data_IF_552517303087
#
_entry.id   IF_552517303087
#
_cell.length_a   1.000
_cell.length_b   1.000
_cell.length_c   1.000
_cell.angle_alpha   90.00
_cell.angle_beta   90.00
_cell.angle_gamma   90.00
#
_symmetry.space_group_name_H-M   'P 1'
#
loop_
_entity.id
_entity.type
_entity.pdbx_description
1 polymer ?
#
# COMPACT_ATOMS: atom_id res chain seq x y z
N UNK A 1 3.91 25.43 37.52
CA UNK A 1 3.09 24.50 36.70
C UNK A 1 3.55 24.27 35.47
N UNK A 2 4.14 22.96 35.08
CA UNK A 2 4.39 22.79 34.02
C UNK A 2 3.16 21.93 33.49
N UNK A 3 3.17 22.83 31.92
CA UNK A 3 2.33 22.60 31.10
C UNK A 3 2.65 20.88 30.69
N UNK A 4 1.80 19.76 30.30
CA UNK A 4 2.06 18.69 30.02
C UNK A 4 1.70 18.39 28.51
N UNK A 5 2.83 18.66 27.48
CA UNK A 5 2.70 18.62 26.58
C UNK A 5 2.91 16.70 25.59
N UNK A 6 1.43 16.64 25.30
CA UNK A 6 0.97 15.31 24.99
C UNK A 6 2.50 14.80 23.75
N UNK A 7 3.03 13.53 24.27
CA UNK A 7 4.16 12.99 23.88
C UNK A 7 3.63 12.45 22.63
N UNK A 8 2.62 12.13 22.46
CA UNK A 8 2.28 11.84 20.93
C UNK A 8 2.40 12.54 19.65
N UNK A 9 2.38 14.02 20.22
CA UNK A 9 2.04 15.01 19.44
C UNK A 9 3.59 15.48 19.08
N UNK A 10 4.40 15.05 20.05
CA UNK A 10 5.76 15.42 20.22
C UNK A 10 6.27 14.19 19.10
N UNK A 11 6.12 12.95 19.28
CA UNK A 11 6.66 11.86 18.44
C UNK A 11 6.46 12.06 16.96
N UNK A 12 5.01 12.55 17.05
CA UNK A 12 5.01 12.55 15.08
C UNK A 12 5.68 13.86 14.41
N UNK A 13 5.73 15.38 15.58
CA UNK A 13 6.78 16.25 15.30
C UNK A 13 8.14 15.69 15.39
N UNK A 14 8.90 14.77 15.81
CA UNK A 14 10.23 14.22 15.80
C UNK A 14 10.10 13.40 14.75
N UNK A 15 9.10 12.91 14.34
CA UNK A 15 9.52 11.73 12.93
C UNK A 15 9.60 12.54 11.95
N UNK A 16 8.89 13.90 11.90
CA UNK A 16 8.92 15.09 10.44
C UNK A 16 10.52 15.93 11.02
N UNK A 17 11.28 16.03 11.90
CA UNK A 17 12.24 16.65 11.96
C UNK A 17 13.23 15.56 11.89
N UNK A 18 13.29 14.59 11.73
CA UNK A 18 14.72 13.57 11.24
C UNK A 18 14.42 13.68 9.68
N UNK A 19 13.46 14.66 9.58
CA UNK A 19 13.68 14.18 7.70
C UNK A 19 14.77 15.43 7.26
N UNK A 20 14.66 16.65 8.10
CA UNK A 20 15.64 17.83 7.89
C UNK A 20 16.89 17.66 7.63
N UNK A 21 17.19 16.92 8.88
CA UNK A 21 19.06 16.72 8.64
C UNK A 21 19.64 15.46 8.09
N UNK A 22 18.84 15.22 6.56
CA UNK A 22 19.30 14.20 5.83
C UNK A 22 19.76 15.12 4.36
N UNK A 23 18.94 16.81 3.98
CA UNK A 23 19.26 17.36 3.30
C UNK A 23 18.62 18.94 3.58
N UNK A 24 19.18 20.42 3.48
CA UNK A 24 18.94 21.26 2.78
C UNK A 24 20.10 22.05 2.10
N UNK A 25 19.18 23.36 1.73
CA UNK A 25 18.49 23.79 1.45
C UNK A 25 17.38 23.70 0.17
N UNK A 26 16.21 24.62 0.31
CA UNK A 26 15.30 25.80 -0.71
C UNK A 26 14.23 25.60 -1.35
N UNK A 27 13.46 25.49 -0.58
CA UNK A 27 11.96 25.90 -0.91
C UNK A 27 12.00 27.28 -1.77
N UNK A 28 10.74 27.84 -2.16
CA UNK A 28 10.26 28.62 -2.26
C UNK A 28 10.38 29.41 -3.33
N UNK A 29 8.99 30.09 -4.06
CA UNK A 29 7.42 30.66 -3.73
C UNK A 29 7.14 31.09 -5.00
N UNK A 30 5.00 31.17 -4.62
CA UNK A 30 4.60 31.64 -4.07
C UNK A 30 3.33 31.40 -4.10
N UNK A 31 2.14 31.62 -3.39
CA UNK A 31 0.88 32.40 -3.09
C UNK A 31 0.01 32.35 -4.84
N UNK A 32 -1.73 32.66 -4.23
CA UNK A 32 -2.19 32.71 -2.96
C UNK A 32 -3.33 32.69 -3.60
N UNK A 33 -4.91 31.81 -2.91
CA UNK A 33 -6.26 32.04 -3.10
C UNK A 33 -6.57 33.62 -4.21
N UNK A 34 -7.94 33.13 -4.40
CA UNK A 34 -8.79 33.65 -3.91
C UNK A 34 -10.61 33.34 -4.71
N UNK A 35 -11.47 33.08 -4.49
CA UNK A 35 -13.11 34.10 -4.71
C UNK A 35 -13.74 33.12 -6.08
N UNK A 36 -15.20 32.47 -5.12
CA UNK A 36 -16.12 32.46 -5.47
C UNK A 36 -17.26 33.66 -7.07
N UNK A 37 -17.81 33.71 -6.93
CA UNK A 37 -19.18 32.91 -7.18
C UNK A 37 -19.92 32.33 -8.74
N UNK A 38 -21.00 31.70 -8.42
CA UNK A 38 -22.18 31.85 -9.35
C UNK A 38 -22.97 30.73 -9.31
N UNK A 39 -24.46 30.76 -9.17
CA UNK A 39 -25.55 30.53 -9.57
C UNK A 39 -25.80 29.94 -10.88
N UNK A 40 -26.27 28.44 -11.17
CA UNK A 40 -27.48 28.18 -12.37
C UNK A 40 -28.36 27.29 -11.97
N UNK A 41 -29.41 28.05 -12.52
CA UNK A 41 -30.33 27.33 -12.42
C UNK A 41 -30.67 25.61 -12.65
N UNK A 42 -31.77 25.12 -11.29
CA UNK A 42 -31.88 24.27 -12.53
C UNK A 42 -33.23 23.88 -13.60
N UNK A 43 -32.13 22.93 -14.34
CA UNK A 43 -33.68 22.79 -15.31
C UNK A 43 -33.32 20.95 -15.41
N UNK A 44 -34.88 20.87 -15.63
CA UNK A 44 -35.29 19.43 -16.30
C UNK A 44 -34.11 18.13 -16.40
N UNK A 45 -34.20 17.26 -15.92
CA UNK A 45 -33.53 16.00 -17.05
C UNK A 45 -34.78 15.04 -17.14
N UNK A 46 -34.90 15.32 -18.26
CA UNK A 46 -36.15 13.85 -18.19
C UNK A 46 -35.69 12.42 -18.19
N UNK A 47 -36.99 11.67 -17.31
CA UNK A 47 -37.29 10.09 -17.02
C UNK A 47 -36.11 9.13 -17.79
N UNK A 48 -36.13 8.32 -17.31
CA UNK A 48 -35.51 6.63 -17.71
C UNK A 48 -34.74 6.14 -18.50
N UNK A 49 -33.62 5.83 -17.77
CA UNK A 49 -32.79 4.62 -17.87
C UNK A 49 -32.57 4.18 -16.77
N UNK A 50 -33.34 2.32 -17.03
CA UNK A 50 -33.29 1.75 -16.00
C UNK A 50 -31.86 1.42 -15.36
N UNK A 51 -31.73 1.41 -13.75
CA UNK A 51 -30.99 1.14 -12.60
C UNK A 51 -31.14 -0.26 -12.69
N UNK A 52 -29.79 -0.55 -13.21
CA UNK A 52 -29.22 -1.65 -13.20
C UNK A 52 -27.68 -1.74 -12.34
N UNK A 53 -27.73 -2.53 -10.95
CA UNK A 53 -26.90 -2.24 -10.10
C UNK A 53 -25.70 -2.85 -10.36
N UNK A 54 -24.61 -2.84 -9.97
CA UNK A 54 -23.58 -3.41 -10.11
C UNK A 54 -23.32 -5.12 -10.37
N UNK A 55 -22.58 -5.68 -11.33
CA UNK A 55 -22.57 -7.25 -11.50
C UNK A 55 -21.29 -7.75 -10.53
N UNK A 56 -21.99 -7.94 -9.40
CA UNK A 56 -22.18 -8.94 -8.09
C UNK A 56 -20.14 -8.93 -8.66
N UNK A 57 -19.50 -8.42 -7.66
CA UNK A 57 -17.89 -9.04 -7.43
C UNK A 57 -18.08 -10.14 -6.20
N UNK A 58 -17.35 -11.53 -6.65
CA UNK A 58 -17.88 -12.02 -5.17
C UNK A 58 -16.94 -11.58 -3.79
N UNK A 59 -17.49 -11.10 -2.78
CA UNK A 59 -16.88 -11.04 -1.62
C UNK A 59 -17.24 -9.50 -1.33
N UNK A 60 -17.70 -8.43 -2.19
CA UNK A 60 -17.45 -7.01 -1.72
C UNK A 60 -19.08 -6.47 -1.59
N UNK A 61 -20.23 -7.18 -2.20
CA UNK A 61 -21.60 -6.33 -2.07
C UNK A 61 -22.60 -7.14 -2.66
N UNK A 62 -23.74 -7.07 -1.88
CA UNK A 62 -24.97 -7.76 -2.24
C UNK A 62 -25.36 -7.21 -3.68
N UNK A 63 -26.87 -7.85 -4.20
CA UNK A 63 -27.03 -7.57 -5.48
C UNK A 63 -27.60 -6.64 -5.79
N UNK A 64 -27.68 -5.37 -4.71
CA UNK A 64 -27.87 -4.07 -4.77
C UNK A 64 -27.16 -3.01 -4.42
N UNK A 65 -25.87 -3.88 -4.87
CA UNK A 65 -24.48 -2.46 -4.35
C UNK A 65 -24.67 -2.04 -2.61
N UNK A 66 -25.26 -2.69 -2.08
CA UNK A 66 -25.08 -2.09 -0.94
C UNK A 66 -23.86 -2.88 -0.07
N UNK A 67 -23.46 -2.50 0.89
CA UNK A 67 -21.92 -3.01 1.75
C UNK A 67 -22.61 -3.55 2.74
N UNK A 68 -22.16 -4.45 2.31
CA UNK A 68 -22.53 -5.69 4.05
C UNK A 68 -21.15 -5.58 5.12
N UNK A 69 -22.08 -4.78 6.20
CA UNK A 69 -20.74 -5.22 7.32
C UNK A 69 -20.48 -6.81 7.27
N UNK A 70 -18.62 -7.40 7.14
CA UNK A 70 -18.73 -8.12 7.66
C UNK A 70 -18.75 -8.80 8.97
N UNK A 71 -18.91 -9.52 9.60
CA UNK A 71 -18.66 -10.20 11.05
C UNK A 71 -16.92 -9.68 11.40
N UNK A 72 -16.68 -9.57 12.51
CA UNK A 72 -15.77 -9.66 12.64
C UNK A 72 -15.02 -10.79 12.17
N UNK A 73 -13.87 -11.03 11.64
CA UNK A 73 -13.02 -12.26 11.09
C UNK A 73 -11.85 -12.60 11.67
N UNK A 74 -12.15 -13.55 12.42
CA UNK A 74 -11.27 -14.32 13.38
C UNK A 74 -9.70 -15.08 12.07
N UNK A 75 -8.78 -14.73 12.24
CA UNK A 75 -7.95 -14.92 11.84
C UNK A 75 -6.94 -16.09 12.07
N UNK A 76 -6.75 -16.86 11.72
CA UNK A 76 -5.79 -18.36 12.60
C UNK A 76 -5.00 -18.52 11.44
N UNK A 77 -4.06 -19.42 12.13
CA UNK A 77 -2.44 -19.67 10.88
C UNK A 77 -3.50 -20.74 9.94
N UNK A 78 -4.51 -21.47 10.35
CA UNK A 78 -5.02 -22.14 8.56
C UNK A 78 -5.69 -21.45 8.40
N UNK A 79 -6.34 -20.14 8.40
CA UNK A 79 -7.16 -19.72 7.62
C UNK A 79 -7.06 -19.35 5.82
N UNK A 80 -7.62 -20.17 5.20
CA UNK A 80 -7.63 -20.16 3.90
C UNK A 80 -7.79 -18.74 3.54
N UNK A 81 -7.16 -17.97 2.53
CA UNK A 81 -7.59 -16.73 1.74
C UNK A 81 -7.82 -17.15 0.58
N UNK A 82 -8.88 -16.84 -0.07
CA UNK A 82 -9.20 -16.90 -1.15
C UNK A 82 -8.24 -16.01 -2.08
N UNK A 83 -7.31 -16.79 -2.93
CA UNK A 83 -6.46 -15.58 -3.91
C UNK A 83 -6.62 -16.01 -5.27
N UNK A 84 -7.25 -14.63 -5.84
CA UNK A 84 -8.03 -15.35 -7.10
C UNK A 84 -6.68 -14.44 -8.26
N UNK A 85 -6.09 -15.57 -9.06
CA UNK A 85 -5.29 -14.64 -10.13
C UNK A 85 -6.16 -14.56 -11.24
N UNK A 86 -6.96 -13.27 -10.86
CA UNK A 86 -7.55 -12.92 -12.53
C UNK A 86 -7.35 -12.72 -13.68
N UNK A 87 -7.40 -12.81 -14.57
CA UNK A 87 -7.08 -12.06 -15.72
C UNK A 87 -7.31 -10.30 -15.54
N UNK A 88 -7.04 -9.66 -15.75
CA UNK A 88 -7.42 -8.00 -15.92
C UNK A 88 -7.15 -7.01 -17.08
N UNK A 89 -7.94 -6.95 -17.47
CA UNK A 89 -7.90 -5.96 -19.09
C UNK A 89 -8.25 -4.66 -18.56
N UNK A 90 -7.99 -4.19 -17.54
CA UNK A 90 -8.33 -3.30 -16.90
C UNK A 90 -7.64 -1.65 -17.53
N UNK A 91 -8.34 -0.81 -17.92
CA UNK A 91 -7.76 0.52 -18.65
C UNK A 91 -8.46 1.75 -18.29
N UNK A 92 -8.03 2.64 -18.11
CA UNK A 92 -8.86 4.33 -18.45
C UNK A 92 -8.72 5.05 -19.71
N UNK A 93 -9.68 5.42 -19.56
CA UNK A 93 -9.57 6.67 -20.59
C UNK A 93 -10.97 7.92 -20.71
N UNK A 94 -10.15 9.25 -20.17
CA UNK A 94 -11.02 10.63 -20.23
C UNK A 94 -11.39 10.77 -21.69
N UNK A 95 -12.41 10.92 -21.69
CA UNK A 95 -13.07 11.19 -22.41
C UNK A 95 -14.41 12.28 -22.94
N UNK A 96 -14.79 12.92 -23.42
CA UNK A 96 -15.66 14.14 -23.96
C UNK A 96 -16.55 13.62 -24.35
N UNK A 97 -18.31 13.73 -23.51
CA UNK A 97 -19.18 13.15 -23.83
C UNK A 97 -20.34 13.78 -24.97
N UNK A 98 -21.08 13.97 -25.71
CA UNK A 98 -22.06 14.51 -26.12
C UNK A 98 -22.72 15.66 -26.18
N UNK A 99 -22.56 15.89 -24.87
CA UNK A 99 -23.38 17.10 -24.10
C UNK A 99 -22.03 17.50 -23.50
N UNK A 100 -21.09 17.65 -23.86
CA UNK A 100 -19.90 18.31 -24.16
C UNK A 100 -19.03 18.32 -22.98
N UNK A 101 -19.89 17.19 -21.70
CA UNK A 101 -19.12 17.17 -20.32
C UNK A 101 -18.09 16.07 -20.31
N UNK A 102 -16.75 16.50 -19.29
CA UNK A 102 -16.07 15.57 -19.42
C UNK A 102 -16.62 14.23 -18.51
N UNK A 103 -15.66 12.85 -18.79
CA UNK A 103 -15.85 11.61 -18.46
C UNK A 103 -14.38 10.64 -18.53
N UNK A 104 -14.97 9.82 -17.83
CA UNK A 104 -13.56 8.57 -18.13
C UNK A 104 -14.61 7.25 -18.98
N UNK A 105 -14.17 6.73 -19.88
CA UNK A 105 -14.10 4.94 -20.58
C UNK A 105 -13.33 4.43 -19.17
N UNK A 106 -14.11 3.48 -18.16
CA UNK A 106 -13.66 2.55 -17.24
C UNK A 106 -13.63 1.49 -17.76
N UNK A 107 -12.65 0.36 -18.19
CA UNK A 107 -12.70 -0.80 -18.07
C UNK A 107 -12.26 -1.93 -16.50
N UNK A 108 -12.82 -2.48 -16.15
CA UNK A 108 -12.98 -3.44 -15.21
C UNK A 108 -12.62 -4.84 -15.35
N UNK A 109 -12.17 -5.40 -14.70
CA UNK A 109 -12.16 -6.85 -15.00
C UNK A 109 -13.43 -7.84 -15.88
N UNK A 110 -14.94 -7.27 -15.56
CA UNK A 110 -16.22 -7.49 -15.58
C UNK A 110 -16.75 -6.64 -16.83
N UNK A 111 -16.91 -5.79 -16.37
CA UNK A 111 -17.83 -4.82 -17.00
C UNK A 111 -16.82 -3.37 -17.70
N UNK A 112 -17.60 -2.89 -18.48
CA UNK A 112 -17.12 -1.59 -19.25
C UNK A 112 -18.40 -0.54 -18.89
N UNK A 113 -17.93 0.61 -18.30
CA UNK A 113 -18.69 2.21 -18.00
C UNK A 113 -18.34 3.46 -18.18
N UNK A 114 -18.76 4.26 -18.53
CA UNK A 114 -18.39 5.76 -18.51
C UNK A 114 -19.36 6.27 -17.64
N UNK A 115 -18.47 7.19 -17.12
CA UNK A 115 -18.73 8.08 -15.69
C UNK A 115 -18.24 9.11 -16.19
N UNK A 116 -19.47 10.42 -16.32
CA UNK A 116 -20.17 11.33 -16.32
C UNK A 116 -19.39 11.99 -15.02
N UNK A 117 -18.21 13.06 -15.21
CA UNK A 117 -17.78 13.71 -14.12
C UNK A 117 -18.61 14.97 -13.36
N UNK A 118 -19.83 15.41 -14.60
CA UNK A 118 -20.30 16.95 -14.03
C UNK A 118 -21.39 16.28 -13.56
N UNK A 119 -22.32 15.34 -14.30
CA UNK A 119 -23.18 14.64 -13.69
C UNK A 119 -23.00 13.38 -12.17
N UNK A 120 -21.98 13.49 -12.24
CA UNK A 120 -21.51 12.05 -11.24
C UNK A 120 -22.34 11.34 -11.52
N UNK A 121 -22.21 10.83 -12.48
CA UNK A 121 -23.03 9.58 -13.20
C UNK A 121 -22.33 8.07 -14.04
N UNK A 122 -22.86 7.17 -13.52
CA UNK A 122 -22.31 5.95 -14.59
C UNK A 122 -23.07 5.20 -15.71
N UNK A 123 -22.78 5.19 -16.89
CA UNK A 123 -23.51 4.35 -17.92
C UNK A 123 -22.91 3.15 -18.24
N UNK A 124 -23.48 2.50 -17.61
CA UNK A 124 -22.79 0.44 -18.38
C UNK A 124 -23.15 0.39 -19.87
N UNK A 125 -21.83 -0.57 -20.39
CA UNK A 125 -21.72 -0.97 -21.58
C UNK A 125 -21.96 -2.32 -21.40
N UNK A 126 -22.70 -2.90 -22.60
CA UNK A 126 -22.83 -4.81 -22.42
C UNK A 126 -21.85 -5.28 -22.72
N UNK A 127 -21.14 -4.87 -23.91
CA UNK A 127 -20.05 -5.52 -24.72
C UNK A 127 -18.92 -4.24 -25.13
N UNK A 128 -17.73 -4.10 -25.15
CA UNK A 128 -16.84 -3.63 -25.84
C UNK A 128 -16.74 -4.04 -27.47
N UNK A 129 -18.07 -4.31 -28.25
CA UNK A 129 -17.57 -4.54 -29.54
C UNK A 129 -17.35 -3.29 -30.24
N UNK A 130 -16.13 -3.40 -30.82
CA UNK A 130 -15.31 -1.96 -31.70
C UNK A 130 -15.35 -0.99 -30.97
N UNK A 131 -14.14 -1.14 -30.63
CA UNK A 131 -13.73 0.20 -29.85
C UNK A 131 -12.81 0.64 -30.89
N UNK A 132 -13.31 1.81 -31.25
CA UNK A 132 -12.24 2.35 -32.61
C UNK A 132 -11.74 4.05 -32.14
N UNK A 133 -10.50 4.33 -32.64
CA UNK A 133 -10.19 5.67 -32.62
C UNK A 133 -9.37 5.75 -33.62
N UNK A 134 -10.33 7.09 -34.34
CA UNK A 134 -9.87 8.18 -35.10
C UNK A 134 -9.64 9.35 -35.22
N UNK A 135 -8.00 9.85 -35.03
CA UNK A 135 -8.31 10.72 -34.57
C UNK A 135 -8.09 11.24 -32.73
N UNK A 136 -9.26 11.93 -32.41
CA UNK A 136 -9.57 12.24 -31.08
C UNK A 136 -10.85 11.52 -31.05
N UNK A 137 -11.80 11.13 -32.13
CA UNK A 137 -12.94 10.46 -32.04
C UNK A 137 -12.67 9.06 -31.43
N UNK A 138 -13.56 8.26 -30.23
CA UNK A 138 -13.85 7.53 -29.77
C UNK A 138 -14.96 6.77 -30.18
N UNK A 139 -15.14 5.68 -31.01
CA UNK A 139 -16.58 4.78 -31.20
C UNK A 139 -16.39 3.48 -30.56
N UNK A 140 -17.73 3.74 -29.70
CA UNK A 140 -18.23 2.28 -29.07
C UNK A 140 -19.48 2.04 -29.66
N UNK A 141 -19.47 1.10 -30.47
CA UNK A 141 -20.74 0.40 -31.21
C UNK A 141 -21.30 1.47 -31.57
N UNK A 142 -22.36 1.81 -31.82
CA UNK A 142 -23.25 3.54 -32.04
C UNK A 142 -22.78 4.51 -31.92
N UNK A 143 -21.80 5.01 -30.55
CA UNK A 143 -22.05 5.64 -29.65
C UNK A 143 -20.63 6.56 -30.08
N UNK A 144 -20.43 7.75 -30.39
CA UNK A 144 -19.14 8.30 -30.31
C UNK A 144 -18.81 9.55 -29.65
N UNK A 145 -17.49 9.63 -28.83
CA UNK A 145 -16.76 10.34 -27.73
C UNK A 145 -15.88 10.74 -28.74
N UNK A 146 -15.13 11.85 -27.49
CA UNK A 146 -14.25 12.48 -28.28
C UNK A 146 -12.89 12.27 -26.89
N UNK A 147 -11.52 12.32 -27.30
CA UNK A 147 -10.77 12.15 -26.52
C UNK A 147 -10.82 13.16 -25.75
N UNK A 148 -10.68 13.53 -24.34
CA UNK A 148 -10.66 14.82 -23.38
C UNK A 148 -8.74 14.77 -23.03
N UNK A 149 -8.40 15.39 -23.82
CA UNK A 149 -7.12 15.82 -23.53
C UNK A 149 -6.62 17.05 -22.82
N UNK A 150 -6.39 16.58 -21.52
CA UNK A 150 -6.31 17.91 -20.53
C UNK A 150 -5.02 19.08 -20.83
N UNK A 151 -4.17 18.79 -21.59
CA UNK A 151 -2.97 19.06 -21.85
C UNK A 151 -2.68 19.41 -23.40
N UNK A 152 -3.18 20.71 -23.57
CA UNK A 152 -3.08 21.52 -25.20
C UNK A 152 -1.69 21.04 -26.22
N UNK A 153 -1.04 20.66 -25.26
CA UNK A 153 0.76 20.81 -25.70
C UNK A 153 1.10 19.82 -26.52
N UNK A 154 0.64 18.82 -25.66
CA UNK A 154 1.06 17.09 -26.25
C UNK A 154 -0.11 16.50 -27.16
N UNK A 155 -1.45 16.88 -27.46
CA UNK A 155 -2.60 15.94 -27.57
C UNK A 155 -2.08 15.14 -29.32
N UNK A 156 -1.32 15.89 -29.77
CA UNK A 156 -0.83 14.82 -31.06
C UNK A 156 0.04 13.17 -29.97
N UNK A 157 1.06 13.40 -29.77
CA UNK A 157 1.82 12.20 -29.14
C UNK A 157 1.00 11.61 -28.38
N UNK A 158 -0.12 12.36 -27.37
CA UNK A 158 -1.00 11.57 -26.84
C UNK A 158 -2.38 10.43 -27.82
N UNK A 159 -2.38 11.06 -28.82
CA UNK A 159 -3.62 10.09 -29.97
C UNK A 159 -2.36 9.47 -30.34
N UNK A 160 -0.93 9.21 -30.98
CA UNK A 160 -0.41 8.59 -31.04
C UNK A 160 -0.15 7.37 -30.36
N UNK A 161 -0.05 7.91 -29.40
CA UNK A 161 0.32 6.64 -28.50
C UNK A 161 -0.84 6.11 -28.01
N UNK A 162 -2.27 6.50 -27.97
CA UNK A 162 -4.00 6.28 -27.58
C UNK A 162 -4.02 4.79 -29.03
N UNK A 163 -3.53 5.30 -30.55
CA UNK A 163 -3.63 5.19 -31.40
C UNK A 163 -3.15 3.01 -31.58
N UNK A 164 -2.00 3.26 -31.29
CA UNK A 164 -1.28 2.10 -30.84
C UNK A 164 -1.52 1.23 -29.61
N UNK A 165 -2.04 2.10 -28.38
CA UNK A 165 -2.39 1.25 -27.39
C UNK A 165 -3.98 0.18 -27.38
N UNK A 166 -4.69 1.11 -27.95
CA UNK A 166 -6.09 0.60 -27.91
C UNK A 166 -6.16 -0.62 -29.39
N UNK A 167 -5.48 -0.94 -30.53
CA UNK A 167 -5.80 -1.79 -30.70
C UNK A 167 -5.05 -3.11 -30.47
N UNK A 168 -4.10 -2.56 -29.53
CA UNK A 168 -3.17 -3.42 -28.50
C UNK A 168 -4.37 -4.72 -27.68
N UNK A 169 -4.89 -3.75 -27.24
CA UNK A 169 -5.22 -3.93 -25.75
C UNK A 169 -7.04 -4.52 -26.41
N UNK A 170 -7.49 -4.91 -27.80
CA UNK A 170 -8.25 -5.13 -28.18
C UNK A 170 -7.71 -6.77 -28.47
N UNK A 171 -6.73 -6.83 -28.65
CA UNK A 171 -6.26 -7.68 -29.34
C UNK A 171 -5.77 -8.71 -28.71
N UNK A 172 -4.90 -8.27 -27.71
CA UNK A 172 -4.25 -9.05 -26.41
C UNK A 172 -5.63 -8.88 -25.47
N UNK A 173 -6.65 -10.73 -25.72
CA UNK A 173 -7.31 -11.30 -25.04
C UNK A 173 -6.18 -11.71 -23.56
N UNK A 174 -6.83 -11.67 -22.80
CA UNK A 174 -5.71 -12.49 -21.44
C UNK A 174 -4.89 -12.06 -20.37
N UNK A 175 -4.68 -10.98 -20.37
CA UNK A 175 -3.67 -10.21 -19.19
C UNK A 175 -3.52 -10.93 -17.86
N UNK A 176 -2.77 -11.10 -17.00
CA UNK A 176 -2.67 -11.59 -15.69
C UNK A 176 -2.61 -10.83 -15.26
N UNK A 177 -1.90 -9.29 -15.41
CA UNK A 177 -1.39 -8.14 -14.60
C UNK A 177 -2.01 -7.50 -15.33
N UNK A 178 -1.78 -6.05 -14.65
CA UNK A 178 -2.74 -4.61 -14.43
C UNK A 178 -1.54 -3.62 -15.12
N UNK A 179 -1.52 -4.34 -16.61
CA UNK A 179 -0.24 -3.14 -17.06
C UNK A 179 -1.23 -2.50 -18.04
N UNK A 180 -2.33 -3.08 -18.81
CA UNK A 180 -3.14 -2.35 -19.56
C UNK A 180 -3.45 -0.73 -18.57
N UNK A 181 -3.84 -1.15 -17.08
CA UNK A 181 -4.19 -0.07 -16.71
C UNK A 181 -3.27 1.13 -16.27
N UNK A 182 -2.19 0.52 -15.90
CA UNK A 182 -0.90 1.40 -15.68
C UNK A 182 -0.26 1.86 -16.91
N UNK A 183 -0.37 1.54 -18.24
CA UNK A 183 -0.33 2.14 -19.63
C UNK A 183 -1.22 3.39 -19.55
N UNK A 184 -2.48 3.27 -19.31
CA UNK A 184 -3.37 4.08 -20.00
C UNK A 184 -3.41 5.40 -18.68
N UNK A 185 -2.99 4.97 -17.76
CA UNK A 185 -2.48 6.44 -16.70
C UNK A 185 -1.03 7.13 -17.61
N UNK A 186 -0.45 6.22 -17.38
CA UNK A 186 1.24 6.80 -18.14
C UNK A 186 0.63 7.80 -19.39
N UNK A 187 -0.23 7.17 -20.66
CA UNK A 187 -0.30 7.74 -21.49
C UNK A 187 -1.45 9.04 -20.91
N UNK A 188 -2.50 9.12 -20.25
CA UNK A 188 -3.48 10.25 -20.28
C UNK A 188 -3.31 10.73 -18.73
N UNK A 189 -2.48 10.82 -18.07
CA UNK A 189 -2.05 11.54 -16.71
C UNK A 189 -3.28 11.53 -16.08
N UNK A 190 -4.41 11.26 -16.29
CA UNK A 190 -5.99 11.66 -15.52
C UNK A 190 -6.62 10.34 -14.62
N UNK A 191 -7.13 10.29 -13.50
CA UNK A 191 -7.81 9.56 -12.67
C UNK A 191 -9.36 9.95 -12.58
N UNK A 192 -10.18 9.08 -12.55
CA UNK A 192 -11.98 9.22 -12.30
C UNK A 192 -11.61 9.80 -11.19
N UNK A 193 -12.56 10.94 -10.96
CA UNK A 193 -12.39 11.28 -9.36
C UNK A 193 -13.11 10.02 -8.37
N UNK A 194 -12.52 9.96 -6.84
CA UNK A 194 -12.98 9.17 -6.23
C UNK A 194 -14.72 9.52 -5.68
N UNK A 195 -15.25 9.04 -5.78
CA UNK A 195 -16.99 9.41 -5.50
C UNK A 195 -17.69 7.88 -5.05
N UNK A 196 -19.23 7.99 -5.24
CA UNK A 196 -19.77 7.09 -4.88
C UNK A 196 -20.34 6.08 -6.25
N UNK A 197 -19.82 6.82 -7.27
CA UNK A 197 -19.61 5.60 -8.85
C UNK A 197 -18.50 5.22 -9.15
N UNK A 198 -17.21 5.64 -8.59
CA UNK A 198 -15.90 5.21 -8.80
C UNK A 198 -15.13 4.44 -7.78
N UNK A 199 -16.11 4.36 -6.67
CA UNK A 199 -15.59 3.78 -5.30
C UNK A 199 -15.58 2.34 -5.82
N UNK A 200 -16.45 2.30 -6.10
CA UNK A 200 -16.73 0.24 -6.41
C UNK A 200 -15.70 -0.14 -7.23
N UNK A 201 -15.35 0.34 -7.82
CA UNK A 201 -14.15 0.36 -8.89
C UNK A 201 -12.94 0.16 -8.59
N UNK A 202 -12.39 1.36 -7.66
CA UNK A 202 -10.97 1.34 -6.53
C UNK A 202 -11.43 0.34 -5.67
N UNK A 203 -12.31 0.36 -5.21
CA UNK A 203 -12.15 -0.87 -4.34
C UNK A 203 -11.97 -1.82 -4.43
N UNK A 204 -12.63 -2.52 -6.01
CA UNK A 204 -12.12 -3.65 -6.45
C UNK A 204 -10.71 -3.87 -7.07
N UNK A 205 -9.90 -2.75 -7.15
CA UNK A 205 -8.38 -2.14 -7.56
C UNK A 205 -7.57 -2.82 -6.38
N UNK A 206 -8.20 -2.40 -5.20
CA UNK A 206 -7.36 -1.75 -3.93
C UNK A 206 -8.04 -3.29 -3.30
N UNK A 207 -8.21 -4.00 -3.69
CA UNK A 207 -8.64 -5.38 -2.55
C UNK A 207 -8.15 -6.46 -3.48
N UNK A 208 -7.29 -5.86 -4.48
CA UNK A 208 -7.05 -6.94 -5.43
C UNK A 208 -5.56 -7.61 -5.55
N UNK A 209 -4.88 -8.39 -4.42
CA UNK A 209 -3.39 -8.70 -4.03
C UNK A 209 -2.83 -8.55 -5.61
N UNK A 210 -3.12 -9.35 -6.67
CA UNK A 210 -1.96 -8.60 -7.56
C UNK A 210 -1.86 -6.87 -7.57
N UNK A 211 -2.91 -6.55 -7.94
CA UNK A 211 -2.59 -4.92 -7.84
C UNK A 211 -2.06 -4.37 -6.77
N UNK A 212 -1.87 -4.85 -5.21
CA UNK A 212 -1.58 -4.45 -3.99
C UNK A 212 -0.20 -4.44 -3.88
N UNK A 213 0.48 -6.13 -4.80
CA UNK A 213 1.96 -6.34 -4.75
C UNK A 213 2.57 -5.32 -5.90
N UNK A 214 2.10 -4.78 -6.96
CA UNK A 214 2.33 -4.23 -7.66
C UNK A 214 2.52 -2.50 -7.17
N UNK A 215 1.31 -2.37 -6.12
CA UNK A 215 1.24 -0.97 -5.67
C UNK A 215 2.19 -0.81 -4.28
N UNK A 216 2.44 -2.29 -4.07
CA UNK A 216 3.75 -1.78 -3.32
C UNK A 216 5.34 -1.70 -3.42
N UNK A 217 5.25 -1.66 -5.02
CA UNK A 217 6.18 -0.50 -5.40
C UNK A 217 6.50 0.94 -5.79
N UNK A 218 5.35 1.45 -5.53
CA UNK A 218 5.28 2.89 -5.53
C UNK A 218 6.25 3.40 -4.42
N UNK A 219 6.78 4.95 -5.43
CA UNK A 219 7.95 5.68 -4.66
C UNK A 219 6.91 6.85 -4.11
N UNK A 220 7.77 6.92 -3.00
CA UNK A 220 6.60 7.81 -1.57
C UNK A 220 8.19 8.22 -0.97
N UNK A 221 8.04 9.66 -0.78
CA UNK A 221 8.69 10.67 0.53
C UNK A 221 8.32 9.80 1.42
N UNK A 222 8.97 10.36 2.43
CA UNK A 222 9.08 10.04 4.23
C UNK A 222 7.44 10.56 4.48
N UNK A 223 7.35 11.98 4.09
CA UNK A 223 5.69 12.42 4.33
C UNK A 223 4.85 11.78 3.92
N UNK A 224 5.08 10.84 2.64
CA UNK A 224 4.02 10.49 2.31
C UNK A 224 4.12 9.10 2.92
N UNK A 225 5.18 8.40 3.87
CA UNK A 225 4.81 7.07 4.15
C UNK A 225 3.80 6.89 5.40
N UNK A 226 3.56 7.67 6.58
CA UNK A 226 2.36 7.84 7.27
C UNK A 226 0.87 7.68 6.89
N UNK A 227 1.26 8.70 6.34
CA UNK A 227 -0.65 8.33 5.45
C UNK A 227 -0.58 7.34 4.25
N UNK A 228 0.17 6.74 3.81
CA UNK A 228 0.40 6.17 2.45
C UNK A 228 -0.11 4.78 3.63
N UNK A 229 0.58 4.24 4.64
CA UNK A 229 1.02 2.83 5.47
C UNK A 229 -0.69 3.12 6.19
N UNK A 230 -1.22 3.71 6.79
CA UNK A 230 -2.58 3.87 7.01
C UNK A 230 -3.78 3.99 5.97
N UNK A 231 -3.63 4.17 4.74
CA UNK A 231 -4.59 4.34 3.83
C UNK A 231 -4.12 2.45 3.39
N UNK A 232 -3.27 2.34 3.10
CA UNK A 232 -2.91 0.64 3.00
C UNK A 232 -3.23 -0.17 4.06
N UNK A 233 -3.27 0.15 4.84
CA UNK A 233 -3.59 -1.53 6.17
C UNK A 233 -5.15 -0.93 5.98
N UNK A 234 -5.29 -0.16 6.02
CA UNK A 234 -6.92 0.08 6.31
C UNK A 234 -7.97 -0.56 5.11
N UNK A 235 -7.21 -0.26 3.50
CA UNK A 235 -7.78 -0.77 2.98
C UNK A 235 -7.67 -2.68 2.51
N UNK A 236 -6.29 -2.98 2.77
CA UNK A 236 -6.11 -4.13 3.01
C UNK A 236 -6.36 -5.19 3.83
N UNK A 237 -6.79 -4.71 4.79
CA UNK A 237 -8.48 -5.09 6.03
C UNK A 237 -7.78 -6.39 6.65
N UNK A 238 -8.50 -7.37 6.13
CA UNK A 238 -8.94 -9.08 6.72
C UNK A 238 -7.82 -9.61 6.14
N UNK A 239 -7.56 -9.26 4.55
CA UNK A 239 -6.40 -9.88 4.07
C UNK A 239 -4.91 -9.38 3.60
N UNK A 240 -4.91 -8.28 5.07
CA UNK A 240 -3.80 -8.22 5.32
C UNK A 240 -2.41 -9.38 5.49
N UNK A 241 -2.82 -10.19 6.62
CA UNK A 241 -1.74 -11.07 7.12
C UNK A 241 -1.21 -12.18 6.12
N UNK A 242 -2.27 -12.23 5.05
CA UNK A 242 -1.59 -13.21 3.86
C UNK A 242 -1.16 -12.39 2.49
N UNK A 243 -1.76 -11.03 2.45
CA UNK A 243 -0.65 -10.29 1.62
C UNK A 243 0.81 -9.61 2.43
N UNK A 244 0.60 -9.52 3.05
CA UNK A 244 1.92 -9.15 3.86
C UNK A 244 2.68 -10.59 3.92
N UNK A 245 2.66 -11.96 4.05
CA UNK A 245 3.88 -12.40 3.53
C UNK A 245 4.03 -13.73 2.53
N UNK A 246 3.04 -12.64 1.59
CA UNK A 246 3.74 -12.86 -0.33
C UNK A 246 4.60 -11.58 -0.52
N UNK A 247 4.62 -10.16 0.08
CA UNK A 247 5.14 -8.95 -0.37
C UNK A 247 6.79 -9.43 0.61
N UNK A 248 7.03 -10.39 1.75
CA UNK A 248 8.00 -10.41 2.98
C UNK A 248 8.68 -11.70 1.47
N UNK A 249 7.75 -12.59 1.14
CA UNK A 249 8.79 -13.69 0.12
C UNK A 249 9.15 -13.25 -1.09
N UNK A 250 8.34 -12.24 -1.58
CA UNK A 250 8.45 -11.64 -2.63
C UNK A 250 10.32 -10.36 -2.47
N UNK A 251 10.41 -9.93 -1.70
CA UNK A 251 11.39 -9.55 -1.16
C UNK A 251 12.75 -10.19 -0.62
N UNK A 252 12.30 -10.85 0.37
CA UNK A 252 13.50 -12.18 0.93
C UNK A 252 13.86 -12.29 -0.65
N UNK A 253 13.18 -13.39 -1.53
CA UNK A 253 14.04 -14.14 -2.37
C UNK A 253 15.14 -13.00 -3.19
N UNK A 254 15.29 -11.66 -2.98
CA UNK A 254 16.01 -10.83 -4.08
C UNK A 254 17.19 -10.76 -3.04
N UNK A 255 17.49 -11.31 -1.78
CA UNK A 255 18.34 -11.02 -0.63
C UNK A 255 19.40 -12.03 -1.42
N UNK A 256 20.71 -11.24 -1.50
CA UNK A 256 21.87 -12.26 -2.03
C UNK A 256 22.42 -12.52 -0.86
N UNK A 257 22.32 -12.19 0.68
CA UNK A 257 22.92 -12.51 1.82
C UNK A 257 21.76 -11.88 3.01
N UNK A 258 22.03 -13.04 4.42
CA UNK A 258 21.56 -12.58 5.05
C UNK A 258 21.63 -11.16 5.74
N UNK A 259 22.54 -10.93 5.60
CA UNK A 259 23.04 -9.74 6.19
C UNK A 259 22.48 -8.16 5.60
N UNK A 260 21.80 -8.73 4.30
CA UNK A 260 20.81 -7.29 3.62
C UNK A 260 19.36 -7.69 4.07
N UNK A 261 18.90 -8.46 5.05
CA UNK A 261 17.64 -8.63 5.29
C UNK A 261 17.18 -7.45 6.39
N UNK A 262 15.76 -6.62 5.91
CA UNK A 262 15.03 -5.46 6.14
C UNK A 262 16.28 -4.21 6.62
N UNK A 263 17.13 -4.55 5.77
CA UNK A 263 18.28 -3.16 5.88
C UNK A 263 17.84 -2.23 4.40
N UNK A 264 16.92 -2.71 3.60
CA UNK A 264 16.31 -1.65 2.51
C UNK A 264 16.09 -0.35 2.62
N UNK A 265 15.72 0.14 1.85
CA UNK A 265 14.40 1.38 1.91
C UNK A 265 13.33 1.48 0.89
N UNK A 266 12.89 0.37 1.13
CA UNK A 266 11.62 0.25 0.18
C UNK A 266 10.12 0.22 0.83
N UNK A 267 9.04 0.37 0.50
CA UNK A 267 7.79 0.12 1.05
C UNK A 267 7.63 -1.03 2.07
N UNK A 268 8.17 -2.03 1.60
CA UNK A 268 7.52 -3.31 2.26
C UNK A 268 8.27 -3.16 3.75
N UNK A 269 10.08 -2.71 3.37
CA UNK A 269 10.73 -2.74 4.84
C UNK A 269 10.14 -1.33 5.65
N UNK A 270 9.68 0.14 5.18
CA UNK A 270 8.80 1.33 5.73
C UNK A 270 7.72 0.78 6.68
N UNK A 271 6.89 0.22 5.51
CA UNK A 271 5.41 -0.58 6.30
C UNK A 271 5.97 -1.23 7.47
N UNK A 272 6.52 -1.90 7.96
CA UNK A 272 7.06 -2.77 8.52
C UNK A 272 7.60 -1.75 9.64
N UNK A 273 8.36 -0.88 9.26
CA UNK A 273 8.95 -0.27 10.23
C UNK A 273 8.00 0.87 10.83
N UNK A 274 6.82 1.48 10.01
CA UNK A 274 5.50 2.13 10.55
C UNK A 274 5.03 1.06 11.53
N UNK A 275 4.39 0.16 11.05
CA UNK A 275 3.44 -0.93 12.19
C UNK A 275 4.03 -1.01 13.36
N UNK A 276 5.20 -1.74 13.73
CA UNK A 276 5.56 -1.95 14.99
C UNK A 276 6.08 -0.37 15.67
N UNK A 277 6.41 0.34 14.91
CA UNK A 277 6.74 1.86 15.35
C UNK A 277 5.48 2.69 16.04
N UNK A 278 4.27 2.47 15.60
CA UNK A 278 2.96 2.55 16.28
C UNK A 278 2.49 1.99 17.22
N UNK A 279 3.24 0.42 17.61
CA UNK A 279 2.55 -0.16 18.92
C UNK A 279 2.91 0.23 20.07
N UNK A 280 1.76 0.19 21.06
CA UNK A 280 1.82 0.96 21.84
C UNK A 280 2.74 -0.09 23.14
N UNK A 281 2.49 -1.23 22.92
CA UNK A 281 3.45 -1.92 23.78
C UNK A 281 4.96 -1.63 23.55
N UNK A 282 5.48 -1.75 22.18
CA UNK A 282 6.67 -0.90 21.96
C UNK A 282 6.95 0.41 22.29
N UNK A 283 6.53 1.03 21.98
CA UNK A 283 6.44 2.38 22.23
C UNK A 283 6.55 2.57 23.73
N UNK A 284 6.13 1.97 25.07
CA UNK A 284 6.56 2.15 26.44
C UNK A 284 7.75 1.12 26.42
N UNK A 285 7.98 0.54 25.76
CA UNK A 285 9.45 -0.51 26.26
C UNK A 285 10.72 0.67 25.74
N UNK A 286 10.48 1.79 24.60
CA UNK A 286 11.16 2.73 24.44
C UNK A 286 11.63 3.81 25.27
N UNK A 287 10.18 3.51 25.89
CA UNK A 287 10.10 5.26 26.84
C UNK A 287 11.00 4.52 28.49
N UNK A 288 10.76 3.02 29.14
CA UNK A 288 11.04 2.62 29.78
C UNK A 288 12.62 2.27 30.01
N UNK A 289 12.68 2.36 29.00
CA UNK A 289 14.53 2.22 28.73
C UNK A 289 15.61 3.96 29.13
N UNK A 290 16.19 3.58 30.05
CA UNK A 290 17.03 4.78 30.83
C UNK A 290 18.40 4.51 30.12
N UNK A 291 18.83 5.50 29.50
CA UNK A 291 20.35 5.16 29.06
C UNK A 291 21.61 5.81 30.08
N UNK A 292 21.26 6.40 31.32
CA UNK A 292 22.34 6.43 32.60
C UNK A 292 21.67 4.89 32.87
N UNK A 293 21.01 4.23 33.46
CA UNK A 293 21.21 2.81 33.94
C UNK A 293 22.61 2.51 34.05
N UNK A 294 23.16 1.95 34.79
CA UNK A 294 24.15 1.27 35.35
C UNK A 294 24.13 -0.15 34.85
N UNK A 295 22.50 -0.76 34.99
CA UNK A 295 22.04 -1.77 34.50
C UNK A 295 21.65 -1.59 33.11
N UNK A 296 21.93 -1.30 32.23
CA UNK A 296 21.04 -1.02 30.68
C UNK A 296 20.92 -2.25 30.22
N UNK A 297 21.92 -2.76 30.04
CA UNK A 297 22.10 -4.32 28.91
C UNK A 297 20.76 -4.64 29.95
N UNK A 298 20.58 -5.37 31.03
CA UNK A 298 19.74 -5.97 32.06
C UNK A 298 18.22 -5.29 31.99
N UNK A 299 18.06 -4.38 32.06
CA UNK A 299 16.68 -3.40 31.53
C UNK A 299 16.19 -3.65 29.99
N UNK A 300 17.42 -3.77 29.50
CA UNK A 300 17.14 -3.97 27.98
C UNK A 300 16.26 -5.58 27.87
N UNK A 301 17.23 -6.38 28.04
CA UNK A 301 16.49 -7.95 28.05
C UNK A 301 15.34 -8.11 28.78
N UNK A 302 15.06 -7.75 29.60
CA UNK A 302 13.76 -7.56 30.81
C UNK A 302 12.71 -6.71 30.09
N UNK A 303 13.24 -5.94 29.45
CA UNK A 303 12.30 -4.68 28.37
C UNK A 303 11.60 -5.74 27.51
N UNK A 304 12.63 -6.19 26.70
CA UNK A 304 11.96 -6.89 25.40
C UNK A 304 11.36 -8.53 26.07
N UNK A 305 11.78 -8.76 27.05
CA UNK A 305 10.71 -10.29 27.45
C UNK A 305 9.79 -9.42 28.06
N UNK A 306 9.13 -9.06 29.23
CA UNK A 306 8.13 -8.29 29.43
C UNK A 306 7.43 -7.66 28.29
N UNK A 307 7.55 -6.86 26.67
CA UNK A 307 7.24 -6.78 26.01
C UNK A 307 6.02 -7.50 25.14
N UNK A 308 4.70 -7.37 25.16
CA UNK A 308 4.00 -7.84 24.54
C UNK A 308 3.44 -7.36 23.22
N UNK A 309 3.82 -7.53 22.04
CA UNK A 309 3.64 -6.49 20.98
C UNK A 309 1.92 -6.98 20.31
N UNK A 310 0.97 -5.92 19.96
CA UNK A 310 -0.18 -6.16 19.30
C UNK A 310 -0.30 -7.51 18.22
N UNK A 311 -1.28 -8.42 17.92
CA UNK A 311 -1.36 -9.33 17.21
C UNK A 311 -0.94 -8.47 15.37
N UNK A 312 -1.43 -7.14 15.03
CA UNK A 312 -0.40 -6.97 14.03
C UNK A 312 0.91 -6.23 13.70
N UNK A 313 2.00 -6.39 14.71
CA UNK A 313 3.25 -6.02 15.47
C UNK A 313 3.81 -7.52 14.74
N UNK A 314 2.80 -8.55 15.59
CA UNK A 314 3.36 -10.36 15.59
C UNK A 314 3.36 -10.50 14.39
N UNK A 315 2.38 -10.35 13.65
CA UNK A 315 1.98 -10.87 12.28
C UNK A 315 3.21 -10.42 11.39
N UNK A 316 3.42 -8.83 11.53
CA UNK A 316 4.59 -8.71 10.55
C UNK A 316 6.38 -9.48 10.74
N UNK A 317 6.49 -9.52 12.31
CA UNK A 317 7.49 -9.91 12.30
C UNK A 317 7.74 -12.02 12.27
N UNK A 318 6.73 -12.09 12.29
CA UNK A 318 6.15 -13.38 11.75
C UNK A 318 6.47 -13.80 10.38
N UNK A 319 6.18 -13.00 9.98
CA UNK A 319 6.56 -13.61 8.26
C UNK A 319 8.17 -13.33 7.92
N UNK A 320 8.58 -12.30 8.54
CA UNK A 320 9.82 -11.86 8.64
C UNK A 320 10.82 -12.96 9.14
N UNK A 321 10.31 -13.41 10.21
CA UNK A 321 10.81 -14.46 10.97
C UNK A 321 11.10 -15.31 9.44
N UNK A 322 10.07 -16.36 9.51
CA UNK A 322 9.81 -17.47 8.71
C UNK A 322 10.06 -17.14 7.41
N UNK A 323 10.13 -16.21 6.53
CA UNK A 323 11.03 -16.12 5.58
C UNK A 323 12.38 -16.21 5.27
N UNK A 324 12.57 -15.41 6.76
CA UNK A 324 14.09 -15.29 7.03
C UNK A 324 15.03 -16.30 7.19
N UNK A 325 14.12 -17.74 8.00
CA UNK A 325 14.69 -18.48 7.85
C UNK A 325 14.12 -19.91 7.11
N UNK A 326 13.27 -19.35 5.79
CA UNK A 326 13.08 -20.18 4.25
C UNK A 326 14.12 -19.73 3.60
N UNK A 327 14.67 -18.95 3.33
CA UNK A 327 15.65 -18.09 2.62
C UNK A 327 17.02 -18.38 2.94
N UNK A 328 17.41 -18.42 4.14
CA UNK A 328 18.68 -18.57 4.51
C UNK A 328 18.94 -19.74 6.18
N UNK A 329 18.29 -21.11 5.92
CA UNK A 329 17.92 -21.98 6.77
C UNK A 329 19.24 -22.00 7.75
N UNK A 330 20.39 -22.40 7.11
CA UNK A 330 21.33 -22.42 7.92
C UNK A 330 22.41 -21.23 8.75
N UNK A 331 21.40 -20.40 8.82
CA UNK A 331 21.93 -18.55 9.45
C UNK A 331 20.50 -17.90 10.72
N UNK A 332 21.45 -17.13 10.84
CA UNK A 332 20.48 -15.95 12.07
C UNK A 332 19.62 -15.30 11.12
N UNK A 333 19.52 -15.07 10.04
CA UNK A 333 18.99 -14.45 9.19
C UNK A 333 17.62 -13.96 9.50
N UNK A 334 16.41 -15.34 10.18
CA UNK A 334 15.42 -15.22 10.47
C UNK A 334 15.28 -14.06 11.92
N UNK A 335 16.33 -13.94 12.77
CA UNK A 335 16.97 -13.30 13.90
C UNK A 335 17.09 -12.41 13.71
N UNK A 336 18.08 -11.95 12.84
CA UNK A 336 18.60 -10.59 11.95
C UNK A 336 17.48 -9.62 11.23
N UNK A 337 16.64 -10.50 10.78
CA UNK A 337 15.18 -9.68 10.37
C UNK A 337 14.69 -8.94 11.17
N UNK A 338 14.18 -9.69 12.09
CA UNK A 338 13.32 -9.38 13.46
C UNK A 338 14.28 -8.34 14.38
N UNK A 339 15.34 -8.51 14.55
CA UNK A 339 16.14 -7.94 15.34
C UNK A 339 16.37 -6.49 14.74
N UNK A 340 16.39 -6.78 13.16
CA UNK A 340 16.64 -5.43 12.19
C UNK A 340 15.77 -4.18 12.53
N UNK A 341 14.44 -4.91 12.49
CA UNK A 341 13.38 -4.15 12.29
C UNK A 341 13.29 -3.26 13.91
N UNK A 342 13.20 -4.20 14.89
CA UNK A 342 13.07 -3.40 16.28
C UNK A 342 13.74 -2.29 16.91
N UNK A 343 15.12 -3.12 16.50
CA UNK A 343 16.42 -2.39 17.25
C UNK A 343 17.68 -1.27 16.27
N UNK A 344 17.62 -1.86 15.19
CA UNK A 344 18.38 -1.24 14.60
C UNK A 344 17.79 -0.01 13.82
N UNK A 345 16.21 -0.02 13.30
CA UNK A 345 15.73 0.38 12.36
C UNK A 345 14.34 1.62 13.40
N UNK A 346 14.28 1.40 14.60
CA UNK A 346 13.54 1.90 15.65
C UNK A 346 13.74 2.37 16.89
N UNK A 347 14.57 1.09 17.64
CA UNK A 347 14.82 1.43 19.16
C UNK A 347 16.33 2.79 18.46
N UNK A 348 17.23 2.43 18.35
CA UNK A 348 18.98 2.87 17.83
C UNK A 348 18.52 4.27 17.35
N UNK A 349 17.76 4.75 16.36
CA UNK A 349 17.01 5.76 16.23
C UNK A 349 16.37 6.67 17.25
N UNK A 350 15.62 6.06 18.06
CA UNK A 350 14.70 6.94 19.04
C UNK A 350 15.46 7.28 20.18
N UNK A 351 16.63 6.15 20.75
CA UNK A 351 17.38 6.36 21.48
C UNK A 351 18.65 7.38 21.20
N UNK A 352 19.42 7.39 20.22
CA UNK A 352 20.13 8.25 19.82
C UNK A 352 19.77 9.77 20.00
N UNK A 353 18.27 10.00 20.18
CA UNK A 353 17.51 11.20 19.49
C UNK A 353 17.07 12.11 20.77
N UNK A 354 16.33 11.10 21.58
CA UNK A 354 15.97 11.65 22.62
C UNK A 354 17.26 11.90 23.72
N UNK A 355 18.52 10.91 23.19
CA UNK A 355 19.65 11.78 24.47
C UNK A 355 20.85 11.38 23.43
N UNK A 356 20.97 12.63 22.45
CA UNK A 356 22.64 12.41 21.68
C UNK A 356 23.74 12.62 22.57
N UNK A 357 23.88 12.75 23.47
CA UNK A 357 25.02 12.96 24.78
C UNK A 357 25.31 11.84 25.19
N UNK A 358 24.28 10.57 24.74
CA UNK A 358 24.57 9.24 25.59
C UNK A 358 24.88 8.12 24.21
N UNK A 359 25.15 8.37 23.18
CA UNK A 359 24.98 8.18 21.86
C UNK A 359 26.52 6.88 22.37
N UNK A 360 27.42 7.11 23.01
CA UNK A 360 28.41 6.05 23.85
C UNK A 360 27.75 5.23 24.56
N UNK A 361 27.06 5.31 25.38
CA UNK A 361 25.69 4.86 26.32
C UNK A 361 24.77 3.80 25.58
N UNK A 362 24.76 3.61 24.43
CA UNK A 362 23.86 2.68 23.22
C UNK A 362 25.05 2.12 22.42
N UNK A 363 26.19 2.15 22.82
CA UNK A 363 27.51 1.39 22.21
C UNK A 363 27.39 -0.45 22.72
N UNK A 364 27.22 -0.53 24.59
CA UNK A 364 26.77 -1.82 24.74
C UNK A 364 25.86 -2.71 24.72
N UNK A 365 24.15 -1.79 23.86
CA UNK A 365 23.69 -3.03 22.98
C UNK A 365 23.96 -2.90 21.79
N UNK A 366 24.84 -2.07 20.69
CA UNK A 366 25.00 -2.62 19.35
C UNK A 366 25.34 -3.96 19.57
N UNK A 367 26.30 -4.71 19.80
CA UNK A 367 26.35 -6.10 19.91
C UNK A 367 25.31 -7.03 20.27
N UNK A 368 24.51 -6.80 21.20
CA UNK A 368 23.29 -7.99 21.63
C UNK A 368 22.35 -7.98 20.35
N UNK A 369 21.67 -6.49 20.27
CA UNK A 369 21.08 -6.43 18.93
C UNK A 369 21.11 -6.87 17.60
N UNK A 370 22.42 -6.81 17.37
CA UNK A 370 23.01 -7.19 16.31
C UNK A 370 23.46 -8.58 16.03
N UNK A 371 23.02 -9.38 17.15
CA UNK A 371 23.46 -10.88 17.36
C UNK A 371 24.71 -11.25 17.23
N UNK A 372 26.14 -9.79 17.62
CA UNK A 372 27.23 -10.80 17.43
C UNK A 372 28.11 -11.60 18.66
N UNK A 373 28.82 -12.30 18.02
CA UNK A 373 29.53 -13.11 18.80
C UNK A 373 30.46 -12.69 19.82
N UNK A 374 31.00 -11.21 19.42
CA UNK A 374 31.71 -10.31 20.52
C UNK A 374 30.53 -9.84 21.37
N UNK A 375 30.83 -9.51 22.69
CA UNK A 375 30.28 -9.03 23.40
C UNK A 375 29.80 -9.91 24.62
N UNK A 376 28.62 -9.58 25.58
CA UNK A 376 27.47 -10.28 26.28
C UNK A 376 26.76 -11.56 25.78
N UNK A 377 27.40 -12.74 25.93
CA UNK A 377 26.99 -13.80 25.04
C UNK A 377 26.25 -14.11 26.00
N UNK A 378 25.42 -14.07 27.21
CA UNK A 378 24.79 -14.27 27.78
C UNK A 378 23.02 -13.72 27.69
N UNK A 379 23.38 -12.53 27.25
CA UNK A 379 22.71 -11.28 27.10
C UNK A 379 22.00 -11.46 25.38
N UNK A 380 23.01 -11.69 24.50
CA UNK A 380 22.54 -12.39 23.21
C UNK A 380 21.78 -13.55 23.09
N UNK A 381 22.42 -14.53 23.80
CA UNK A 381 21.90 -15.72 23.89
C UNK A 381 19.83 -15.39 24.05
N UNK A 382 20.36 -15.19 25.33
CA UNK A 382 18.67 -14.47 25.59
C UNK A 382 17.91 -14.07 24.52
N UNK A 383 18.52 -13.23 24.41
CA UNK A 383 18.09 -12.17 23.13
C UNK A 383 17.50 -12.92 21.55
N UNK A 384 18.11 -14.22 21.45
CA UNK A 384 17.87 -15.46 20.14
C UNK A 384 16.61 -15.57 21.09
N UNK A 385 16.85 -16.18 21.97
CA UNK A 385 15.34 -17.29 22.45
C UNK A 385 13.94 -16.07 22.07
N UNK A 386 14.13 -14.81 22.63
CA UNK A 386 13.25 -13.61 22.85
C UNK A 386 12.53 -13.59 21.70
N UNK A 387 13.12 -13.69 20.73
CA UNK A 387 13.10 -13.45 19.43
C UNK A 387 12.42 -14.72 18.60
N UNK A 388 12.85 -15.79 18.92
CA UNK A 388 12.36 -16.95 18.67
C UNK A 388 10.43 -16.94 18.90
N UNK A 389 10.22 -16.76 19.70
CA UNK A 389 8.64 -15.96 19.73
C UNK A 389 8.22 -15.63 18.89
N UNK A 390 8.84 -14.75 17.82
CA UNK A 390 8.02 -14.71 16.79
C UNK A 390 7.97 -15.40 15.57
N UNK A 391 8.52 -16.95 15.48
CA UNK A 391 7.95 -18.06 14.94
C UNK A 391 6.39 -18.40 14.99
N UNK A 392 6.31 -18.28 15.96
CA UNK A 392 4.88 -18.76 15.94
C UNK A 392 3.66 -17.80 15.80
N UNK A 393 2.59 -17.70 14.33
CA UNK A 393 1.51 -17.00 14.31
C UNK A 393 0.74 -16.73 15.16
N UNK A 394 0.50 -15.68 15.86
CA UNK A 394 -0.67 -14.78 16.99
C UNK A 394 -2.23 -16.08 16.70
N UNK A 395 -2.71 -16.60 18.02
CA UNK A 395 -3.98 -17.31 17.96
C UNK A 395 -5.15 -16.13 17.30
N UNK A 396 -5.01 -15.36 17.83
CA UNK A 396 -6.26 -14.54 18.00
C UNK A 396 -6.38 -13.44 17.28
N UNK A 397 -6.32 -13.74 15.83
CA UNK A 397 -6.05 -11.50 15.39
C UNK A 397 -7.60 -11.62 14.83
N UNK A 398 -8.38 -10.63 15.43
CA UNK A 398 -9.81 -10.35 14.99
C UNK A 398 -9.51 -9.20 14.43
N UNK A 399 -10.07 -9.12 12.89
CA UNK A 399 -10.08 -8.22 11.87
C UNK A 399 -11.64 -7.78 12.52
N UNK A 400 -11.25 -6.36 12.80
CA UNK A 400 -12.49 -5.34 12.43
C UNK A 400 -13.07 -5.29 11.65
N UNK A 401 -14.74 -5.35 11.04
CA UNK A 401 -15.39 -5.34 9.84
C UNK A 401 -14.95 -3.79 9.69
N UNK A 402 -13.83 -3.69 8.46
CA UNK A 402 -13.66 -2.10 7.95
C UNK A 402 -15.36 -1.58 7.93
N UNK A 403 -15.87 -0.87 8.53
CA UNK A 403 -17.35 0.15 8.39
C UNK A 403 -16.91 0.59 7.06
N UNK A 404 -15.78 1.54 6.53
CA UNK A 404 -15.97 2.01 4.84
C UNK A 404 -14.62 1.78 5.02
N UNK A 405 -14.57 1.34 3.40
CA UNK A 405 -13.54 1.69 2.65
C UNK A 405 -13.46 3.19 2.84
N UNK A 406 -12.95 4.35 3.00
CA UNK A 406 -13.28 5.37 3.02
C UNK A 406 -12.62 6.20 1.98
N UNK A 407 -13.41 7.14 1.40
CA UNK A 407 -12.86 7.80 0.25
C UNK A 407 -11.26 8.07 0.17
N UNK A 408 -11.20 8.88 1.72
CA UNK A 408 -9.99 9.54 1.47
C UNK A 408 -8.68 8.50 1.69
N UNK A 409 -8.67 7.38 2.20
CA UNK A 409 -7.94 6.51 1.91
C UNK A 409 -7.42 5.92 0.49
N UNK A 410 -8.51 5.72 -0.11
CA UNK A 410 -8.04 5.48 -1.58
C UNK A 410 -7.55 6.82 -2.57
N UNK A 411 -8.17 7.66 -2.36
CA UNK A 411 -7.49 8.97 -2.62
C UNK A 411 -6.42 9.00 -2.20
N UNK A 412 -5.43 9.04 -0.94
CA UNK A 412 -4.07 8.85 -0.76
C UNK A 412 -3.28 7.76 -1.16
N UNK A 413 -4.26 6.38 -1.71
CA UNK A 413 -3.99 5.48 -2.54
C UNK A 413 -3.17 6.61 -4.06
N UNK A 414 -4.18 6.58 -4.70
CA UNK A 414 -4.06 7.71 -6.25
C UNK A 414 -3.58 8.40 -6.50
N UNK A 415 -3.39 9.16 -5.09
CA UNK A 415 -2.27 10.03 -5.75
C UNK A 415 -1.21 10.10 -5.70
N UNK A 416 -0.42 8.50 -4.76
CA UNK A 416 0.53 7.69 -5.55
C UNK A 416 1.22 7.25 -6.45
N UNK A 417 -0.09 7.38 -7.37
CA UNK A 417 0.59 6.58 -8.61
C UNK A 417 0.90 7.28 -9.57
N UNK A 418 0.22 8.42 -9.69
CA UNK A 418 0.94 9.60 -11.10
C UNK A 418 2.65 9.76 -10.39
N UNK A 419 2.94 9.87 -9.33
CA UNK A 419 4.52 10.19 -8.96
C UNK A 419 5.37 8.59 -9.03
N UNK A 420 4.64 7.43 -9.33
CA UNK A 420 5.05 6.39 -9.24
C UNK A 420 5.24 5.59 -10.80
N UNK A 421 4.56 6.35 -11.34
CA UNK A 421 4.08 5.49 -12.81
C UNK A 421 5.17 4.77 -13.59
N UNK A 422 6.09 5.12 -13.95
CA UNK A 422 7.42 4.30 -14.94
C UNK A 422 7.71 3.20 -13.87
N UNK A 423 7.89 2.94 -12.60
CA UNK A 423 7.97 2.06 -11.92
C UNK A 423 6.89 1.12 -11.92
N UNK A 424 5.87 1.47 -11.52
CA UNK A 424 4.41 0.72 -11.95
C UNK A 424 4.22 0.06 -12.62
N UNK A 425 4.27 0.98 -14.30
CA UNK A 425 4.44 0.24 -15.79
C UNK A 425 5.54 -0.68 -15.95
N UNK A 426 6.22 -0.30 -15.33
CA UNK A 426 8.02 -1.69 -15.29
C UNK A 426 7.33 -2.67 -14.19
N UNK A 427 6.87 -2.75 -12.84
CA UNK A 427 6.31 -3.57 -12.05
C UNK A 427 5.22 -4.21 -12.64
N UNK A 428 4.45 -3.83 -13.75
CA UNK A 428 3.25 -4.66 -14.15
C UNK A 428 3.84 -5.50 -15.20
N UNK A 429 4.57 -5.42 -16.15
CA UNK A 429 5.52 -6.02 -17.55
C UNK A 429 6.39 -7.56 -16.61
N UNK A 430 6.60 -7.56 -15.24
CA UNK A 430 8.11 -8.13 -14.66
C UNK A 430 7.33 -9.02 -13.41
N UNK A 431 5.99 -8.60 -12.49
CA UNK A 431 5.64 -9.13 -11.57
C UNK A 431 4.49 -9.57 -11.65
N UNK A 432 4.93 -11.23 -11.85
CA UNK A 432 3.58 -11.98 -11.90
C UNK A 432 2.91 -12.59 -10.84
N UNK A 433 2.03 -12.26 -10.23
CA UNK A 433 1.65 -12.58 -8.88
C UNK A 433 1.14 -14.04 -8.93
N UNK A 434 1.06 -14.37 -9.77
CA UNK A 434 0.08 -15.99 -10.01
C UNK A 434 1.50 -17.12 -9.92
N UNK A 435 2.50 -16.64 -10.40
CA UNK A 435 4.06 -17.16 -10.48
C UNK A 435 4.11 -16.84 -8.91
N UNK A 436 4.11 -16.10 -8.15
CA UNK A 436 4.83 -15.52 -6.98
C UNK A 436 3.95 -16.72 -6.22
N UNK A 437 2.39 -16.22 -6.76
CA UNK A 437 1.81 -17.40 -5.39
C UNK A 437 2.05 -18.66 -5.92
N UNK A 438 2.40 -19.67 -6.72
CA UNK A 438 2.76 -21.08 -7.15
C UNK A 438 3.50 -20.94 -6.66
N UNK A 439 5.03 -20.64 -6.69
CA UNK A 439 6.36 -20.79 -5.87
C UNK A 439 5.76 -20.65 -4.66
N UNK A 440 5.86 -19.27 -4.46
CA UNK A 440 5.42 -19.70 -2.70
C UNK A 440 5.13 -20.88 -1.92
N UNK A 441 3.46 -21.43 -2.94
CA UNK A 441 2.62 -22.88 -2.18
C UNK A 441 4.01 -24.23 -2.39
N UNK A 442 4.11 -23.72 -3.31
CA UNK A 442 5.49 -25.25 -3.53
C UNK A 442 6.22 -25.27 -2.50
N UNK A 443 6.57 -24.26 -1.52
CA UNK A 443 8.01 -24.19 -0.61
C UNK A 443 7.30 -25.10 0.26
N UNK A 444 7.98 -25.73 1.17
CA UNK A 444 7.86 -26.56 2.42
C UNK A 444 7.29 -25.05 3.49
N UNK A 445 6.12 -25.87 4.52
CA UNK A 445 5.73 -25.35 5.16
C UNK A 445 6.63 -25.04 6.67
N UNK A 446 6.43 -23.87 7.12
CA UNK A 446 7.83 -23.50 7.96
C UNK A 446 7.21 -23.07 9.31
#
# INVERSE_FOLDING_TARGET
MQQGIDIKDRFSELISQYAELFQCPIVLNSELTQMFPRQINETEIPEKTQKKPFRYVPGITDIAGKFVPRKPILITPNTKFNIYPTKNDSFILPIKLQNGHHGFLISSTYDYYIYDSILNHGYYIDKLKNLELNGKKITIGDKIFTLSTTVKENSRKIISELQEFIPRVLAEKNLITYKNFFESLGIMQAFPPVNEFTLPYYRTLFTNNNFLLLYSRVIYTKDDMKPLAQAFLNITGPEFPAFYRFMAYDEYKTYKSPSLAMRGNNFFVSLTTYIVGQDPEYIKFLDSLSLQSETLVEDFIKGVEIMDLSPRSRIVLNAIYNEGKRTFPETDCKRFGVSGVLFLRLMSPVLMLREPRFSNKIQPLTPIFNLMEKGDQNAVNKLRVLIDRYSVFPENYVVEPNNSYNEKDIETLIQMIPKSKDELIRAATHVNFSDIYSQYLSLPPV
#
